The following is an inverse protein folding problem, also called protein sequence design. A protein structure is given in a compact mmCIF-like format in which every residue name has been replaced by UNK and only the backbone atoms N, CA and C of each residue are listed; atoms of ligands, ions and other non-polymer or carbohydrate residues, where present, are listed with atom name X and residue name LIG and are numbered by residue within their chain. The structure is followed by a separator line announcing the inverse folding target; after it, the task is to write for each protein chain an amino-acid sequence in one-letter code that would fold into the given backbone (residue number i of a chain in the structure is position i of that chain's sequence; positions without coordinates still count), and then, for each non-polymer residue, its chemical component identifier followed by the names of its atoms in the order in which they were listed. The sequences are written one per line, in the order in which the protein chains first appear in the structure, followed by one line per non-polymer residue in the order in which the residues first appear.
data_IF_756489722267
#
_entry.id   IF_756489722267
#
_cell.length_a   1.000
_cell.length_b   1.000
_cell.length_c   1.000
_cell.angle_alpha   90.00
_cell.angle_beta   90.00
_cell.angle_gamma   90.00
#
_symmetry.space_group_name_H-M   'P 1'
#
loop_
_entity.id
_entity.type
_entity.pdbx_description
1 polymer ?
#
# COMPACT_ATOMS: atom_id res chain seq x y z
N UNK A 1 73.76 -31.90 -75.77
CA UNK A 1 73.52 -30.28 -76.32
C UNK A 1 72.07 -29.96 -75.38
N UNK A 2 71.23 -30.23 -76.27
CA UNK A 2 69.47 -30.45 -76.06
C UNK A 2 69.18 -30.66 -74.41
N UNK A 3 69.57 -32.07 -74.18
CA UNK A 3 69.50 -32.37 -72.94
C UNK A 3 69.79 -31.61 -71.55
N UNK A 4 71.01 -30.96 -71.43
CA UNK A 4 71.56 -29.85 -70.76
C UNK A 4 70.91 -28.44 -70.26
N UNK A 5 70.39 -28.06 -71.60
CA UNK A 5 69.56 -27.22 -71.79
C UNK A 5 68.26 -27.14 -71.55
N UNK A 6 67.46 -28.11 -71.48
CA UNK A 6 65.97 -28.83 -70.96
C UNK A 6 66.05 -28.92 -69.61
N UNK A 7 67.46 -29.08 -68.65
CA UNK A 7 67.58 -29.10 -67.74
C UNK A 7 67.62 -28.24 -66.77
N UNK A 8 68.48 -27.15 -67.68
CA UNK A 8 68.65 -25.40 -67.41
C UNK A 8 67.67 -25.03 -66.64
N UNK A 9 66.95 -25.45 -68.17
CA UNK A 9 65.59 -24.20 -67.91
C UNK A 9 64.68 -24.76 -67.07
N UNK A 10 64.68 -26.42 -66.62
CA UNK A 10 63.64 -26.39 -65.89
C UNK A 10 64.14 -26.56 -64.01
N UNK A 11 65.63 -26.19 -63.69
CA UNK A 11 66.03 -25.63 -62.73
C UNK A 11 65.76 -24.31 -62.54
N UNK A 12 65.65 -22.66 -63.51
CA UNK A 12 65.22 -21.94 -63.49
C UNK A 12 63.45 -21.66 -63.01
N UNK A 13 62.49 -22.66 -63.54
CA UNK A 13 61.45 -22.95 -63.16
C UNK A 13 61.12 -23.23 -62.03
N UNK A 14 62.41 -23.72 -61.26
CA UNK A 14 61.85 -24.02 -59.27
C UNK A 14 62.08 -22.24 -58.59
N UNK A 15 62.57 -22.23 -58.72
CA UNK A 15 63.11 -20.99 -58.20
C UNK A 15 61.80 -19.77 -57.35
N UNK A 16 60.42 -20.18 -57.91
CA UNK A 16 59.40 -18.88 -58.14
C UNK A 16 59.24 -19.29 -56.37
N UNK A 17 59.49 -20.07 -55.68
CA UNK A 17 58.54 -20.58 -54.06
C UNK A 17 59.69 -20.13 -53.12
N UNK A 18 60.27 -18.65 -53.42
CA UNK A 18 61.41 -18.35 -52.41
C UNK A 18 60.83 -16.31 -51.79
N UNK A 19 59.52 -16.78 -51.69
CA UNK A 19 59.15 -15.23 -51.18
C UNK A 19 58.35 -15.32 -49.39
N UNK A 20 58.86 -14.43 -48.59
CA UNK A 20 57.59 -14.74 -47.33
C UNK A 20 56.24 -14.65 -47.27
N UNK A 21 55.47 -15.76 -47.66
CA UNK A 21 54.07 -16.13 -47.59
C UNK A 21 53.44 -14.75 -47.21
N UNK A 22 53.37 -14.15 -46.22
CA UNK A 22 52.82 -13.32 -45.41
C UNK A 22 53.56 -11.74 -44.93
N UNK A 23 54.83 -11.54 -45.58
CA UNK A 23 55.54 -10.41 -44.67
C UNK A 23 54.39 -9.21 -44.54
N UNK A 24 53.88 -8.87 -45.85
CA UNK A 24 52.86 -7.70 -45.46
C UNK A 24 51.87 -7.77 -44.59
N UNK A 25 51.14 -9.05 -44.28
CA UNK A 25 50.12 -8.95 -43.47
C UNK A 25 50.89 -8.66 -41.84
N UNK A 26 51.88 -9.07 -41.61
CA UNK A 26 52.72 -9.02 -40.93
C UNK A 26 53.00 -7.30 -40.23
N UNK A 27 54.07 -6.85 -41.23
CA UNK A 27 54.03 -5.80 -41.12
C UNK A 27 52.59 -4.84 -41.01
N UNK A 28 51.37 -5.15 -41.36
CA UNK A 28 50.47 -4.76 -41.31
C UNK A 28 49.64 -4.62 -39.73
N UNK A 29 49.82 -5.70 -39.32
CA UNK A 29 49.56 -6.36 -37.85
C UNK A 29 50.12 -5.81 -36.78
N UNK A 30 51.71 -5.80 -37.39
CA UNK A 30 52.52 -4.75 -36.11
C UNK A 30 52.37 -3.08 -36.16
N UNK A 31 52.00 -2.52 -37.52
CA UNK A 31 51.47 -1.06 -37.71
C UNK A 31 50.69 -1.22 -37.07
N UNK A 32 49.27 -1.93 -36.63
CA UNK A 32 48.16 -1.47 -36.13
C UNK A 32 47.98 -2.21 -35.33
N UNK A 33 49.05 -2.81 -34.46
CA UNK A 33 49.45 -3.17 -32.87
C UNK A 33 49.86 -1.82 -32.46
N UNK A 34 50.55 -0.96 -33.21
CA UNK A 34 51.48 0.16 -32.32
C UNK A 34 49.92 1.27 -31.53
N UNK A 35 50.19 1.16 -30.29
CA UNK A 35 49.49 2.10 -29.85
C UNK A 35 47.64 1.45 -29.45
N UNK A 36 47.61 0.03 -29.17
CA UNK A 36 46.31 -0.59 -28.91
C UNK A 36 46.74 -0.87 -27.30
N UNK A 37 46.71 0.44 -26.60
CA UNK A 37 46.46 0.21 -25.06
C UNK A 37 44.86 0.00 -24.58
N UNK A 38 44.57 -0.58 -24.01
CA UNK A 38 43.04 -1.02 -23.32
C UNK A 38 43.40 0.06 -22.18
N UNK A 39 41.69 0.67 -22.91
CA UNK A 39 41.43 1.98 -21.85
C UNK A 39 40.88 0.91 -20.82
N UNK A 40 41.62 1.01 -19.12
CA UNK A 40 40.71 0.12 -18.37
C UNK A 40 40.15 1.29 -17.60
N UNK A 41 38.51 1.46 -17.25
CA UNK A 41 37.73 2.39 -16.62
C UNK A 41 38.60 2.73 -15.10
N UNK A 42 38.97 3.66 -14.52
CA UNK A 42 39.31 4.25 -13.55
C UNK A 42 38.38 3.49 -12.05
N UNK A 43 38.92 2.71 -11.23
CA UNK A 43 38.38 2.54 -9.89
C UNK A 43 37.42 3.29 -9.79
N UNK A 44 36.47 3.19 -9.18
CA UNK A 44 35.19 4.00 -8.93
C UNK A 44 35.76 4.44 -7.34
N UNK A 45 35.61 6.21 -7.29
CA UNK A 45 35.77 6.62 -5.54
C UNK A 45 34.62 5.87 -4.67
N UNK A 46 35.64 5.55 -3.70
CA UNK A 46 35.13 4.92 -2.28
C UNK A 46 34.63 6.58 -1.36
N UNK A 47 33.20 6.01 -1.21
CA UNK A 47 32.81 7.43 -0.80
C UNK A 47 33.07 7.11 0.66
N UNK A 48 32.98 8.65 1.58
CA UNK A 48 33.44 8.41 2.96
C UNK A 48 32.36 8.27 3.62
N UNK A 49 32.04 7.09 4.49
CA UNK A 49 31.06 7.43 5.34
C UNK A 49 30.76 8.64 6.04
N UNK A 50 29.15 8.72 6.04
CA UNK A 50 28.65 10.01 6.64
C UNK A 50 28.17 9.80 7.61
N UNK A 51 28.13 10.10 9.41
CA UNK A 51 27.65 9.31 10.47
C UNK A 51 26.25 10.05 9.97
N UNK A 52 25.24 9.70 10.45
CA UNK A 52 23.80 9.76 10.76
C UNK A 52 23.90 10.58 12.36
N UNK A 53 23.86 11.78 12.80
CA UNK A 53 23.50 11.98 14.32
C UNK A 53 22.07 11.34 14.87
N UNK A 54 21.68 10.81 15.86
CA UNK A 54 20.41 10.74 15.97
C UNK A 54 19.61 11.66 17.52
N UNK A 55 19.52 13.10 16.86
CA UNK A 55 18.90 13.88 17.50
C UNK A 55 17.52 13.83 17.68
N UNK A 56 17.02 12.67 18.41
CA UNK A 56 15.31 12.68 18.57
C UNK A 56 14.80 13.09 19.81
N UNK A 57 16.58 13.63 20.87
CA UNK A 57 16.21 14.04 21.97
C UNK A 57 15.57 15.69 22.52
N UNK A 58 15.39 16.33 21.15
CA UNK A 58 15.01 17.28 21.01
C UNK A 58 13.55 17.42 20.83
N UNK A 59 12.59 16.46 20.16
CA UNK A 59 11.35 16.37 19.95
C UNK A 59 10.46 16.53 20.91
N UNK A 60 9.66 16.83 20.91
CA UNK A 60 8.66 16.55 22.25
C UNK A 60 8.53 15.24 22.63
N UNK A 61 8.43 14.39 23.88
CA UNK A 61 7.54 13.53 23.55
C UNK A 61 6.11 13.01 23.34
N UNK A 62 6.26 12.23 22.29
CA UNK A 62 4.70 12.41 21.76
C UNK A 62 3.53 11.66 23.18
N UNK A 63 4.42 10.76 23.49
CA UNK A 63 3.53 9.67 24.86
C UNK A 63 3.91 10.94 26.39
N UNK A 64 3.87 11.71 26.61
CA UNK A 64 3.66 12.84 28.05
C UNK A 64 2.52 13.19 28.52
N UNK A 65 2.49 12.48 29.54
CA UNK A 65 1.34 12.60 30.25
C UNK A 65 0.07 13.43 30.06
N UNK A 66 0.60 14.63 30.30
CA UNK A 66 0.16 16.19 30.21
C UNK A 66 -1.14 16.40 28.30
N UNK A 67 -0.10 15.34 27.35
CA UNK A 67 -1.04 15.19 26.28
C UNK A 67 -2.40 15.03 26.57
N UNK A 68 -2.17 13.42 27.55
CA UNK A 68 -3.32 12.82 28.03
C UNK A 68 -4.42 13.39 28.85
N UNK A 69 -3.98 14.33 29.68
CA UNK A 69 -4.82 15.49 30.54
C UNK A 69 -5.59 16.62 29.95
N UNK A 70 -5.48 16.82 28.69
CA UNK A 70 -5.50 17.97 27.66
C UNK A 70 -6.76 17.04 26.97
N UNK A 71 -6.80 15.98 26.55
CA UNK A 71 -7.49 15.07 25.58
C UNK A 71 -9.03 14.63 27.25
N UNK A 72 -8.29 14.17 28.30
CA UNK A 72 -9.93 14.57 29.17
C UNK A 72 -9.82 15.11 30.10
N UNK A 73 -10.24 17.04 29.24
CA UNK A 73 -10.74 17.84 29.62
C UNK A 73 -11.46 18.30 28.53
N UNK A 74 -11.73 17.99 27.31
CA UNK A 74 -12.14 18.39 25.97
C UNK A 74 -13.71 17.06 26.42
N UNK A 75 -13.44 16.40 27.17
CA UNK A 75 -14.84 15.52 27.82
C UNK A 75 -16.06 16.72 27.88
N UNK A 76 -15.94 17.90 28.04
CA UNK A 76 -16.93 18.69 28.06
C UNK A 76 -17.44 19.52 26.73
N UNK A 77 -16.73 18.88 25.97
CA UNK A 77 -17.48 19.02 24.33
C UNK A 77 -19.44 18.71 24.57
N UNK A 78 -19.81 19.76 24.15
CA UNK A 78 -21.38 19.40 23.92
C UNK A 78 -21.68 18.60 23.09
N UNK A 79 -20.84 17.59 22.32
CA UNK A 79 -21.45 16.55 21.67
C UNK A 79 -21.06 15.27 22.13
N UNK A 80 -20.55 15.39 23.45
CA UNK A 80 -20.38 14.46 24.57
C UNK A 80 -21.65 13.75 24.78
N UNK A 81 -21.58 12.16 24.36
CA UNK A 81 -22.89 10.94 24.33
C UNK A 81 -23.21 11.31 25.90
N UNK A 82 -24.66 11.23 25.92
CA UNK A 82 -25.78 11.41 27.09
C UNK A 82 -25.51 9.77 27.79
N UNK A 83 -24.15 9.35 28.72
CA UNK A 83 -24.28 8.61 29.54
C UNK A 83 -25.41 8.43 31.24
N UNK A 84 -26.32 9.58 31.27
CA UNK A 84 -26.98 8.90 32.37
C UNK A 84 -28.90 8.82 31.76
N UNK A 85 -28.64 7.94 30.56
CA UNK A 85 -29.52 7.52 29.94
C UNK A 85 -29.62 5.96 30.45
N UNK A 86 -30.88 5.22 30.13
CA UNK A 86 -30.41 3.77 30.20
C UNK A 86 -30.14 3.61 28.68
N UNK A 87 -29.19 2.66 28.36
CA UNK A 87 -28.73 1.99 27.35
C UNK A 87 -29.37 0.56 26.90
N UNK A 88 -30.03 0.62 25.64
CA UNK A 88 -30.55 0.10 24.81
C UNK A 88 -29.80 -1.26 24.45
N UNK A 89 -30.49 -2.30 24.52
CA UNK A 89 -29.80 -3.77 24.06
C UNK A 89 -28.86 -3.84 23.07
N UNK A 90 -29.15 -3.16 21.87
CA UNK A 90 -28.45 -3.05 20.59
C UNK A 90 -27.24 -2.26 20.88
N UNK A 91 -27.04 -1.17 21.93
CA UNK A 91 -25.81 -0.54 21.93
C UNK A 91 -24.51 -1.43 22.28
N UNK A 92 -25.00 -2.47 23.12
CA UNK A 92 -23.93 -3.57 23.60
C UNK A 92 -23.15 -4.23 22.16
N UNK A 93 -23.54 -4.31 21.53
CA UNK A 93 -23.22 -4.95 20.24
C UNK A 93 -22.54 -3.66 19.24
N UNK A 94 -21.34 -4.48 18.69
CA UNK A 94 -20.53 -2.87 17.67
C UNK A 94 -21.29 -3.43 16.36
N UNK A 95 -21.25 -2.07 15.96
CA UNK A 95 -22.21 -1.32 14.72
C UNK A 95 -21.96 -2.51 13.79
N UNK A 96 -20.80 -2.84 13.20
CA UNK A 96 -20.81 -3.76 11.85
C UNK A 96 -21.01 -5.16 12.14
N UNK A 97 -21.28 -5.83 13.41
CA UNK A 97 -21.58 -7.07 13.98
C UNK A 97 -23.36 -6.93 13.67
N UNK A 98 -24.22 -5.88 13.60
CA UNK A 98 -25.13 -5.52 13.58
C UNK A 98 -25.86 -5.81 11.53
N UNK A 99 -26.70 -6.39 11.58
CA UNK A 99 -27.30 -6.86 10.58
C UNK A 99 -28.70 -6.05 10.20
N UNK A 100 -28.99 -5.09 9.57
CA UNK A 100 -30.64 -4.91 8.89
C UNK A 100 -30.78 -5.64 7.85
N UNK A 101 -32.04 -6.56 8.73
CA UNK A 101 -32.73 -7.90 8.04
C UNK A 101 -34.06 -7.08 6.81
N UNK A 102 -34.86 -5.80 7.61
CA UNK A 102 -35.76 -5.44 6.63
C UNK A 102 -36.57 -4.76 7.52
N UNK A 103 -37.49 -3.20 7.34
CA UNK A 103 -38.46 -3.00 7.66
C UNK A 103 -39.60 -3.56 8.02
N UNK A 104 -40.64 -2.68 9.02
CA UNK A 104 -41.74 -2.97 9.07
C UNK A 104 -42.89 -2.19 9.20
N UNK A 105 -43.34 -1.91 8.58
CA UNK A 105 -44.07 -0.66 8.48
C UNK A 105 -45.81 -1.28 9.07
N UNK A 106 -46.16 -0.44 9.98
CA UNK A 106 -47.26 -0.37 11.12
C UNK A 106 -48.13 1.34 10.94
N UNK A 107 -49.38 1.16 9.96
CA UNK A 107 -49.59 2.45 9.93
C UNK A 107 -48.92 3.36 8.87
N UNK A 108 -48.31 4.49 10.15
CA UNK A 108 -47.49 5.51 9.57
C UNK A 108 -46.24 5.54 10.15
N UNK A 109 -45.88 4.57 10.90
CA UNK A 109 -44.21 4.58 11.77
C UNK A 109 -44.07 3.17 10.71
N UNK A 110 -42.15 3.78 10.42
CA UNK A 110 -41.85 2.64 9.59
C UNK A 110 -40.48 2.12 11.06
N UNK A 111 -40.60 1.04 11.31
CA UNK A 111 -39.73 0.19 12.33
C UNK A 111 -38.47 -0.74 11.48
N UNK A 112 -37.14 -0.78 11.71
CA UNK A 112 -36.17 -1.70 11.07
C UNK A 112 -36.01 -2.48 11.60
N UNK A 113 -35.68 -3.70 11.11
CA UNK A 113 -35.29 -5.02 11.87
C UNK A 113 -33.90 -5.45 11.62
N UNK A 114 -33.43 -5.33 12.88
CA UNK A 114 -31.95 -5.63 13.10
C UNK A 114 -31.46 -6.90 13.89
N UNK A 115 -30.91 -7.61 12.85
CA UNK A 115 -30.34 -8.88 13.75
C UNK A 115 -28.84 -8.66 14.38
N UNK A 116 -28.79 -9.28 16.01
CA UNK A 116 -27.81 -8.60 16.58
C UNK A 116 -26.76 -10.60 16.40
N UNK A 117 -25.36 -10.38 17.10
CA UNK A 117 -24.58 -11.39 17.02
C UNK A 117 -25.49 -13.05 17.27
N UNK A 118 -25.88 -12.59 18.42
CA UNK A 118 -26.93 -13.30 19.60
C UNK A 118 -27.86 -14.16 18.82
N UNK A 119 -28.03 -13.56 17.00
CA UNK A 119 -29.03 -14.07 16.08
C UNK A 119 -30.85 -13.98 17.10
N UNK A 120 -30.88 -12.89 17.80
CA UNK A 120 -32.37 -12.10 17.99
C UNK A 120 -32.43 -11.01 17.20
N UNK A 121 -33.63 -10.76 16.83
CA UNK A 121 -33.96 -9.98 16.18
C UNK A 121 -34.89 -8.61 17.08
N UNK A 122 -34.10 -7.64 16.89
CA UNK A 122 -34.79 -6.46 16.97
C UNK A 122 -35.27 -5.29 16.34
N UNK A 123 -36.37 -4.76 16.96
CA UNK A 123 -37.13 -3.50 15.99
C UNK A 123 -36.36 -2.17 16.69
N UNK A 124 -36.57 -1.56 15.65
CA UNK A 124 -35.74 -0.34 16.28
C UNK A 124 -36.47 0.82 14.92
N UNK A 125 -36.78 2.36 16.01
CA UNK A 125 -37.41 3.14 14.92
C UNK A 125 -36.83 4.20 15.12
N UNK A 126 -37.09 5.72 14.41
CA UNK A 126 -36.70 7.00 14.50
C UNK A 126 -36.07 7.17 15.95
N UNK A 127 -35.06 7.66 16.18
CA UNK A 127 -34.59 7.79 17.49
C UNK A 127 -34.03 6.88 18.21
N UNK A 128 -34.05 5.41 18.26
CA UNK A 128 -33.80 4.45 18.49
C UNK A 128 -32.03 4.55 18.55
N UNK A 129 -31.31 4.01 19.34
CA UNK A 129 -29.60 3.68 19.39
C UNK A 129 -29.49 2.47 19.45
N UNK A 130 -28.27 2.65 18.73
CA UNK A 130 -27.87 0.85 18.57
C UNK A 130 -25.89 0.75 18.05
N UNK A 131 -25.39 0.23 18.68
CA UNK A 131 -23.64 0.64 17.98
C UNK A 131 -22.91 0.65 19.64
N UNK A 132 -21.89 0.10 20.02
CA UNK A 132 -21.09 0.85 21.37
C UNK A 132 -20.82 2.46 20.94
N UNK A 133 -20.88 3.21 20.22
CA UNK A 133 -20.70 4.63 19.40
C UNK A 133 -22.10 5.21 19.59
N UNK A 134 -22.87 5.08 20.55
CA UNK A 134 -24.06 6.02 20.70
C UNK A 134 -24.83 6.06 19.30
N UNK A 135 -24.85 5.41 18.30
CA UNK A 135 -25.34 5.46 17.08
C UNK A 135 -27.03 5.55 17.21
N UNK A 136 -28.00 6.94 17.32
CA UNK A 136 -28.80 7.28 17.19
C UNK A 136 -29.23 7.30 15.72
N UNK A 137 -30.47 6.07 15.30
CA UNK A 137 -31.02 6.13 14.08
C UNK A 137 -31.98 7.40 13.83
N UNK A 138 -31.10 8.46 12.95
CA UNK A 138 -31.94 9.24 11.93
C UNK A 138 -32.76 9.23 10.95
N UNK A 139 -33.32 8.21 10.46
CA UNK A 139 -34.06 7.83 8.91
C UNK A 139 -33.75 6.42 9.05
N UNK A 140 -34.85 5.92 8.47
CA UNK A 140 -35.10 4.29 8.26
C UNK A 140 -35.80 4.40 6.19
N UNK A 141 -35.20 3.47 5.86
CA UNK A 141 -35.88 3.61 4.77
C UNK A 141 -35.73 1.77 4.45
N UNK A 142 -36.14 1.93 3.30
CA UNK A 142 -36.14 0.30 2.67
C UNK A 142 -34.90 -0.77 2.50
N UNK A 143 -34.06 0.11 2.12
CA UNK A 143 -32.72 -0.56 1.82
C UNK A 143 -31.62 0.11 2.46
N UNK A 144 -31.82 0.80 3.76
CA UNK A 144 -30.90 1.42 4.95
C UNK A 144 -31.68 2.09 5.76
N UNK A 145 -30.71 1.63 7.11
CA UNK A 145 -30.69 3.03 8.25
C UNK A 145 -29.59 3.88 8.00
N UNK A 146 -30.01 4.95 8.52
CA UNK A 146 -29.72 6.09 8.46
C UNK A 146 -29.20 6.47 10.01
N UNK A 147 -28.03 6.69 10.91
CA UNK A 147 -27.34 6.56 11.98
C UNK A 147 -26.73 7.79 12.17
N UNK A 148 -26.05 8.46 13.41
CA UNK A 148 -25.31 9.26 13.92
C UNK A 148 -24.86 8.89 14.70
N UNK A 149 -23.47 8.42 14.71
CA UNK A 149 -22.40 7.87 15.51
C UNK A 149 -21.82 9.22 16.09
N UNK A 150 -21.52 9.23 18.10
CA UNK A 150 -19.95 10.01 18.27
C UNK A 150 -19.28 9.17 18.68
N UNK A 151 -17.76 9.52 18.09
CA UNK A 151 -17.15 8.88 18.22
C UNK A 151 -15.81 9.64 19.22
N UNK A 152 -14.65 9.37 19.61
CA UNK A 152 -13.69 10.15 20.30
C UNK A 152 -13.10 9.79 18.89
N UNK A 153 -12.37 11.42 18.95
CA UNK A 153 -11.12 11.50 17.79
C UNK A 153 -9.79 11.23 18.20
N UNK A 154 -8.41 11.36 17.79
CA UNK A 154 -7.14 11.08 18.29
C UNK A 154 -7.08 11.84 19.70
N UNK A 155 -7.62 13.56 19.43
CA UNK A 155 -7.66 14.61 20.15
C UNK A 155 -8.01 14.48 21.70
N UNK A 156 -8.67 13.63 21.21
CA UNK A 156 -10.10 12.95 22.93
C UNK A 156 -11.14 14.13 22.36
N UNK A 157 -11.60 14.68 21.59
CA UNK A 157 -12.87 15.70 21.31
C UNK A 157 -13.61 14.77 20.90
N UNK A 158 -14.69 14.81 20.64
CA UNK A 158 -16.36 14.24 20.52
C UNK A 158 -16.77 14.66 18.99
N UNK A 159 -16.74 14.00 17.76
CA UNK A 159 -17.04 13.87 16.99
C UNK A 159 -18.36 13.11 16.06
N UNK A 160 -19.41 13.50 15.94
CA UNK A 160 -20.30 13.25 14.54
C UNK A 160 -20.07 12.75 13.77
N UNK A 161 -20.64 11.38 13.28
CA UNK A 161 -20.02 10.67 12.04
C UNK A 161 -21.79 10.32 11.72
N UNK A 162 -21.86 10.38 10.73
CA UNK A 162 -22.60 9.74 9.29
C UNK A 162 -22.40 8.47 9.32
N UNK A 163 -23.20 7.31 9.10
CA UNK A 163 -23.33 5.75 9.09
C UNK A 163 -24.50 5.36 8.36
N UNK A 164 -24.09 4.49 7.72
CA UNK A 164 -25.57 3.93 7.17
C UNK A 164 -25.34 1.81 7.07
N UNK A 165 -26.63 1.66 7.80
CA UNK A 165 -26.62 0.28 8.06
C UNK A 165 -27.40 -0.43 6.68
N UNK A 166 -26.61 -0.73 5.88
CA UNK A 166 -27.41 -1.07 4.37
C UNK A 166 -28.30 -2.60 4.75
N UNK A 167 -29.16 -2.90 4.04
CA UNK A 167 -30.06 -4.24 4.18
C UNK A 167 -28.94 -5.26 3.59
N UNK A 168 -29.24 -6.46 4.37
CA UNK A 168 -28.21 -7.20 4.43
C UNK A 168 -29.00 -8.49 3.27
N UNK A 169 -28.47 -8.61 1.78
CA UNK A 169 -28.94 -8.92 0.91
C UNK A 169 -28.47 -10.68 0.57
N UNK A 170 -28.97 -11.51 1.88
CA UNK A 170 -29.07 -12.59 2.33
C UNK A 170 -29.49 -13.53 1.31
N UNK A 171 -30.12 -13.04 0.31
CA UNK A 171 -30.90 -14.14 -1.03
C UNK A 171 -29.95 -13.97 -1.94
N UNK A 172 -29.49 -14.12 -2.35
CA UNK A 172 -29.43 -14.50 -4.10
C UNK A 172 -27.81 -15.50 -4.10
N UNK A 173 -28.12 -16.90 -3.00
CA UNK A 173 -27.05 -18.03 -3.76
C UNK A 173 -28.15 -19.20 -3.54
N UNK A 174 -28.67 -19.61 -4.29
CA UNK A 174 -28.87 -20.66 -4.67
C UNK A 174 -28.00 -21.46 -5.91
#
# INVERSE_FOLDING_TARGET
MKRTIVLMLAALGLTGCFGEENGDLKAWMKEQSDGLRGRVEPLPEVKPYQPFTYDAFSLVDPFRAAKMEVAKRSSNSALAPNMNRPREVLENYDLEKLRMVGTLQQGKVIQALIRAPDGNLYRVKQGSYLGQNFGMVTGISESEVKLKEIVEDSGGDWVERETALALDDAEQKK
#
